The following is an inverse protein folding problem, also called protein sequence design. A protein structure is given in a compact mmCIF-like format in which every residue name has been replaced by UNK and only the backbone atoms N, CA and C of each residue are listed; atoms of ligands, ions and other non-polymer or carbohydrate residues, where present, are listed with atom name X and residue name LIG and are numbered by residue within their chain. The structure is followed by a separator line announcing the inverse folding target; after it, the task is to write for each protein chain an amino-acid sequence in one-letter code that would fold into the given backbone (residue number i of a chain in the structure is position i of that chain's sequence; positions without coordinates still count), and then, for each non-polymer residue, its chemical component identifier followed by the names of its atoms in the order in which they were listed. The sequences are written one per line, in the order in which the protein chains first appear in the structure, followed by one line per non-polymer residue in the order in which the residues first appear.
data_IF_101550981305
#
_entry.id   IF_101550981305
#
_cell.length_a   1.000
_cell.length_b   1.000
_cell.length_c   1.000
_cell.angle_alpha   90.00
_cell.angle_beta   90.00
_cell.angle_gamma   90.00
#
_symmetry.space_group_name_H-M   'P 1'
#
loop_
_entity.id
_entity.type
_entity.pdbx_description
1 polymer ?
#
# COMPACT_ATOMS: atom_id res chain seq x y z
N UNK A 1 31.52 -37.07 -12.18
CA UNK A 1 32.85 -37.62 -13.18
C UNK A 1 31.64 -37.58 -14.39
N UNK A 2 32.34 -37.17 -15.69
CA UNK A 2 31.66 -37.37 -17.07
C UNK A 2 32.10 -38.76 -17.42
N UNK A 3 31.30 -39.82 -17.69
CA UNK A 3 31.44 -40.82 -18.37
C UNK A 3 31.76 -41.11 -20.05
N UNK A 4 33.22 -41.16 -19.87
CA UNK A 4 33.94 -41.56 -21.39
C UNK A 4 33.34 -42.51 -21.80
N UNK A 5 32.81 -42.57 -23.30
CA UNK A 5 32.59 -44.00 -24.13
C UNK A 5 33.66 -43.59 -25.17
N UNK A 6 34.61 -44.98 -24.70
CA UNK A 6 35.20 -45.46 -25.52
C UNK A 6 34.62 -45.94 -26.92
N UNK A 7 34.56 -45.15 -28.37
CA UNK A 7 34.26 -46.70 -29.58
C UNK A 7 35.60 -46.49 -30.10
N UNK A 8 36.06 -47.70 -31.04
CA UNK A 8 37.08 -48.12 -31.19
C UNK A 8 37.63 -47.49 -32.63
N UNK A 9 38.84 -47.03 -32.61
CA UNK A 9 39.85 -47.54 -33.99
C UNK A 9 40.25 -46.21 -34.38
N UNK A 10 41.52 -45.88 -34.92
CA UNK A 10 42.11 -45.05 -35.44
C UNK A 10 42.52 -43.17 -35.28
N UNK A 11 43.87 -43.08 -35.09
CA UNK A 11 44.29 -41.92 -34.39
C UNK A 11 44.05 -41.13 -35.21
N UNK A 12 43.21 -39.93 -35.20
CA UNK A 12 43.44 -38.77 -35.93
C UNK A 12 43.15 -37.71 -34.36
N UNK A 13 44.40 -37.40 -34.64
CA UNK A 13 44.62 -35.79 -33.99
C UNK A 13 43.84 -34.71 -33.98
N UNK A 14 42.20 -34.52 -34.06
CA UNK A 14 42.03 -33.43 -34.36
C UNK A 14 41.78 -32.62 -33.25
N UNK A 15 42.75 -31.57 -32.44
CA UNK A 15 42.75 -30.80 -31.63
C UNK A 15 41.64 -30.04 -31.40
N UNK A 16 40.32 -30.10 -31.02
CA UNK A 16 39.39 -29.84 -30.88
C UNK A 16 39.14 -28.90 -29.24
N UNK A 17 40.05 -28.16 -29.42
CA UNK A 17 39.26 -27.15 -28.07
C UNK A 17 38.47 -27.36 -27.36
N UNK A 18 39.38 -28.25 -26.21
CA UNK A 18 39.17 -28.65 -25.18
C UNK A 18 38.56 -27.21 -24.27
N UNK A 19 38.48 -25.98 -24.27
CA UNK A 19 37.83 -25.03 -23.85
C UNK A 19 36.90 -24.98 -24.10
N UNK A 20 36.46 -24.71 -25.05
CA UNK A 20 35.37 -24.30 -26.02
C UNK A 20 34.01 -25.49 -25.30
N UNK A 21 34.42 -26.72 -25.10
CA UNK A 21 33.89 -27.65 -24.68
C UNK A 21 33.14 -27.41 -23.15
N UNK A 22 33.92 -26.99 -22.22
CA UNK A 22 34.11 -27.08 -21.31
C UNK A 22 33.08 -25.80 -21.13
N UNK A 23 33.80 -24.57 -21.76
CA UNK A 23 32.32 -23.67 -21.71
C UNK A 23 31.17 -23.52 -22.08
N UNK A 24 30.67 -23.92 -23.02
CA UNK A 24 29.20 -25.24 -23.47
C UNK A 24 28.94 -26.05 -22.52
N UNK A 25 29.61 -26.50 -21.40
CA UNK A 25 28.77 -27.29 -20.28
C UNK A 25 28.58 -26.42 -19.22
N UNK A 26 29.24 -25.69 -18.88
CA UNK A 26 29.04 -24.72 -17.93
C UNK A 26 27.84 -23.71 -17.80
N UNK A 27 27.81 -22.88 -19.43
CA UNK A 27 26.95 -22.38 -19.91
C UNK A 27 25.53 -23.38 -19.90
N UNK A 28 25.45 -24.02 -20.19
CA UNK A 28 24.46 -25.15 -20.62
C UNK A 28 23.96 -25.06 -19.05
N UNK A 29 24.51 -25.80 -17.74
CA UNK A 29 24.72 -25.96 -16.54
C UNK A 29 23.96 -24.38 -15.60
N UNK A 30 24.58 -23.76 -16.13
CA UNK A 30 23.98 -22.38 -15.46
C UNK A 30 22.67 -21.64 -16.08
N UNK A 31 21.93 -21.76 -17.20
CA UNK A 31 21.01 -22.17 -18.23
C UNK A 31 19.98 -22.58 -17.66
N UNK A 32 19.93 -23.61 -17.41
CA UNK A 32 19.00 -25.27 -16.28
C UNK A 32 18.70 -24.20 -15.45
N UNK A 33 19.86 -24.05 -14.75
CA UNK A 33 19.52 -23.30 -13.13
C UNK A 33 18.49 -21.83 -13.77
N UNK A 34 19.16 -21.28 -14.02
CA UNK A 34 18.13 -19.84 -14.57
C UNK A 34 16.73 -19.99 -14.49
N UNK A 35 16.40 -21.11 -15.67
CA UNK A 35 15.35 -21.61 -16.33
C UNK A 35 14.25 -22.14 -15.43
N UNK A 36 15.07 -22.81 -13.92
CA UNK A 36 14.57 -23.87 -12.85
C UNK A 36 13.82 -22.47 -12.24
N UNK A 37 15.16 -21.21 -11.84
CA UNK A 37 14.47 -20.68 -10.84
C UNK A 37 13.47 -19.57 -11.55
N UNK A 38 13.52 -19.43 -12.66
CA UNK A 38 12.24 -18.78 -13.37
C UNK A 38 10.73 -18.98 -13.67
N UNK A 39 10.98 -20.83 -13.97
CA UNK A 39 9.73 -21.37 -14.11
C UNK A 39 9.28 -21.18 -12.23
N UNK A 40 10.06 -21.09 -11.16
CA UNK A 40 9.74 -21.12 -9.92
C UNK A 40 9.07 -20.03 -9.35
N UNK A 41 9.31 -18.87 -9.68
CA UNK A 41 8.85 -17.64 -9.82
C UNK A 41 7.59 -17.45 -10.87
N UNK A 42 7.66 -17.65 -11.45
CA UNK A 42 6.16 -17.77 -12.36
C UNK A 42 4.87 -18.59 -11.96
N UNK A 43 5.52 -19.71 -11.23
CA UNK A 43 4.53 -20.52 -10.33
C UNK A 43 3.93 -19.72 -8.75
N UNK A 44 5.03 -18.75 -8.59
CA UNK A 44 4.61 -18.43 -7.57
C UNK A 44 3.85 -16.86 -7.72
N UNK A 45 3.99 -16.44 -8.79
CA UNK A 45 2.96 -15.08 -9.12
C UNK A 45 1.90 -15.69 -9.33
N UNK A 46 1.70 -17.34 -10.21
CA UNK A 46 0.65 -17.71 -10.81
C UNK A 46 -0.43 -18.50 -9.72
N UNK A 47 0.52 -18.79 -8.45
CA UNK A 47 -0.42 -19.49 -7.15
C UNK A 47 -1.16 -17.70 -6.55
N UNK A 48 -0.01 -16.55 -6.48
CA UNK A 48 -0.54 -15.40 -5.98
C UNK A 48 -1.92 -14.73 -6.83
N UNK A 49 -1.76 -14.78 -8.31
CA UNK A 49 -2.84 -14.35 -8.86
C UNK A 49 -4.13 -15.21 -8.62
N UNK A 50 -4.21 -16.62 -8.41
CA UNK A 50 -4.52 -17.76 -7.93
C UNK A 50 -5.43 -17.40 -6.81
N UNK A 51 -5.10 -17.02 -5.39
CA UNK A 51 -5.61 -16.59 -4.42
C UNK A 51 -5.86 -15.23 -4.61
N UNK A 52 -5.40 -13.93 -5.51
CA UNK A 52 -6.20 -12.85 -5.19
C UNK A 52 -8.28 -13.52 -5.89
N UNK A 53 -7.93 -14.71 -6.72
CA UNK A 53 -8.67 -14.96 -7.85
C UNK A 53 -9.81 -15.18 -6.58
N UNK A 54 -9.50 -16.29 -5.77
CA UNK A 54 -10.37 -16.97 -4.63
C UNK A 54 -10.78 -15.68 -3.49
N UNK A 55 -9.95 -14.64 -3.48
CA UNK A 55 -10.84 -13.66 -2.00
C UNK A 55 -11.90 -13.14 -3.14
N UNK A 56 -12.28 -12.81 -4.39
CA UNK A 56 -12.92 -12.09 -5.23
C UNK A 56 -14.31 -12.98 -5.01
N UNK A 57 -14.41 -14.46 -5.27
CA UNK A 57 -15.46 -15.21 -5.09
C UNK A 57 -16.13 -15.23 -3.95
N UNK A 58 -15.91 -14.90 -2.43
CA UNK A 58 -16.05 -14.88 -1.41
C UNK A 58 -17.04 -13.42 -0.80
N UNK A 59 -16.40 -12.50 -1.77
CA UNK A 59 -16.93 -10.64 -1.98
C UNK A 59 -18.36 -11.30 -2.56
N UNK A 60 -18.26 -11.72 -3.51
CA UNK A 60 -20.10 -11.30 -4.30
C UNK A 60 -21.13 -12.32 -3.78
N UNK A 61 -20.52 -13.16 -2.32
CA UNK A 61 -21.71 -14.19 -1.78
C UNK A 61 -22.02 -13.56 -0.81
N UNK A 62 -21.51 -12.14 -0.33
CA UNK A 62 -21.91 -11.34 0.56
C UNK A 62 -23.07 -10.18 -0.23
N UNK A 63 -22.99 -10.31 -0.98
CA UNK A 63 -24.15 -9.33 -2.06
C UNK A 63 -25.25 -9.56 -2.32
N UNK A 64 -26.11 -10.57 -1.53
CA UNK A 64 -27.43 -11.21 -2.15
C UNK A 64 -28.09 -11.36 -0.88
N UNK A 65 -29.48 -10.56 -0.62
CA UNK A 65 -30.69 -10.87 -0.58
C UNK A 65 -30.79 -10.03 1.20
N UNK A 66 -31.05 -8.94 1.64
CA UNK A 66 -31.59 -8.19 2.47
C UNK A 66 -33.41 -8.32 1.66
N UNK A 67 -33.94 -9.58 2.08
CA UNK A 67 -34.92 -9.69 1.47
C UNK A 67 -36.03 -8.33 1.34
N UNK A 68 -36.91 -8.61 0.27
CA UNK A 68 -38.13 -7.58 1.03
C UNK A 68 -39.10 -8.16 2.23
N UNK A 69 -38.52 -7.01 2.79
CA UNK A 69 -39.20 -6.67 3.93
C UNK A 69 -40.39 -5.02 3.65
N UNK A 70 -41.48 -5.16 3.71
CA UNK A 70 -41.98 -3.88 3.72
C UNK A 70 -41.48 -2.91 4.89
N UNK A 71 -40.61 -2.50 4.71
CA UNK A 71 -39.79 -1.41 5.65
C UNK A 71 -40.39 -0.06 5.23
N UNK A 72 -41.20 0.69 5.82
CA UNK A 72 -41.26 2.35 5.80
C UNK A 72 -39.92 2.98 5.61
N UNK A 73 -39.83 3.45 5.01
CA UNK A 73 -38.43 4.75 4.77
C UNK A 73 -37.88 4.57 5.69
N UNK A 74 -36.87 4.03 6.21
CA UNK A 74 -36.09 3.69 7.34
C UNK A 74 -34.97 4.62 6.42
N UNK A 75 -34.81 6.19 7.29
CA UNK A 75 -34.31 7.19 6.98
C UNK A 75 -32.94 6.67 7.53
N UNK A 76 -32.07 6.14 6.58
CA UNK A 76 -30.93 6.10 6.92
C UNK A 76 -29.72 7.40 7.88
N UNK A 77 -29.40 7.33 8.92
CA UNK A 77 -28.25 7.81 9.21
C UNK A 77 -27.86 8.74 8.52
N UNK A 78 -27.74 9.59 7.87
CA UNK A 78 -26.69 10.10 6.91
C UNK A 78 -24.92 10.26 7.67
N UNK A 79 -24.90 10.16 8.66
CA UNK A 79 -23.80 10.15 9.67
C UNK A 79 -22.77 9.04 9.42
N UNK A 80 -21.58 8.75 9.36
CA UNK A 80 -20.56 7.93 9.45
C UNK A 80 -19.43 8.27 10.22
N UNK A 81 -19.06 7.38 10.86
CA UNK A 81 -17.55 7.14 12.03
C UNK A 81 -16.45 6.09 11.51
N UNK A 82 -15.36 6.97 11.48
CA UNK A 82 -14.27 5.69 11.34
C UNK A 82 -13.17 6.01 12.05
N UNK A 83 -11.84 5.55 11.26
CA UNK A 83 -10.69 5.73 11.37
C UNK A 83 -9.99 5.46 10.42
N UNK A 84 -8.37 6.11 9.87
CA UNK A 84 -7.77 5.47 9.06
C UNK A 84 -6.45 5.10 9.61
N UNK A 85 -5.70 4.23 9.18
CA UNK A 85 -4.08 3.75 9.47
C UNK A 85 -3.39 4.28 8.48
N UNK A 86 -2.45 4.82 9.15
CA UNK A 86 -1.01 5.02 7.94
C UNK A 86 0.16 4.40 8.16
N UNK A 87 1.32 4.50 7.99
CA UNK A 87 2.74 4.69 8.45
C UNK A 87 3.66 4.36 7.11
N UNK A 88 4.61 4.39 7.63
CA UNK A 88 5.85 4.33 6.26
C UNK A 88 7.33 3.55 7.38
N UNK A 89 7.70 2.91 6.56
CA UNK A 89 8.94 2.47 7.33
C UNK A 89 10.37 2.96 6.31
N UNK A 90 11.22 2.87 6.82
CA UNK A 90 12.55 3.22 6.03
C UNK A 90 13.52 2.54 7.08
N UNK A 91 15.10 2.17 6.19
CA UNK A 91 15.97 1.23 6.93
C UNK A 91 16.26 2.67 8.23
N UNK A 92 16.10 3.92 8.31
CA UNK A 92 16.48 4.75 9.43
C UNK A 92 15.36 5.21 9.99
N UNK A 93 14.35 4.62 10.18
CA UNK A 93 12.91 5.26 10.86
C UNK A 93 11.80 4.39 10.77
N UNK A 94 10.92 5.03 11.09
CA UNK A 94 9.13 4.47 10.94
C UNK A 94 8.55 5.78 11.32
N UNK A 95 7.14 5.95 10.51
CA UNK A 95 6.17 6.70 10.87
C UNK A 95 4.98 5.60 10.91
N UNK A 96 3.93 6.40 11.85
CA UNK A 96 2.90 5.55 12.30
C UNK A 96 1.69 6.61 12.38
N UNK A 97 0.61 6.84 11.50
CA UNK A 97 -0.62 7.52 11.56
C UNK A 97 -1.91 6.90 11.97
N UNK A 98 -2.18 7.42 12.95
CA UNK A 98 -3.84 7.49 13.33
C UNK A 98 -4.61 8.33 13.00
N UNK A 99 -5.45 8.52 12.62
CA UNK A 99 -6.41 9.32 11.97
C UNK A 99 -8.16 8.87 12.14
N UNK A 100 -8.67 9.25 13.27
CA UNK A 100 -10.26 8.59 13.22
C UNK A 100 -10.76 10.27 12.58
N UNK A 101 -12.06 9.72 11.71
CA UNK A 101 -12.77 10.59 11.02
C UNK A 101 -13.94 10.49 11.11
N UNK A 102 -14.63 11.78 10.83
CA UNK A 102 -16.28 11.91 11.29
C UNK A 102 -17.25 12.15 9.95
N UNK A 103 -17.76 11.89 8.95
CA UNK A 103 -18.30 12.00 8.15
C UNK A 103 -19.91 11.82 7.91
N UNK A 104 -20.20 13.27 6.85
CA UNK A 104 -21.56 13.27 6.12
C UNK A 104 -22.02 13.01 4.66
N UNK A 105 -23.33 12.16 5.12
CA UNK A 105 -23.26 12.22 3.29
C UNK A 105 -24.37 12.81 3.13
N UNK A 106 -23.81 14.11 2.12
CA UNK A 106 -24.66 14.50 1.71
C UNK A 106 -25.25 13.71 0.77
N UNK A 107 -25.26 13.33 -0.82
CA UNK A 107 -25.81 12.03 -1.19
C UNK A 107 -25.54 10.77 -1.39
N UNK A 108 -26.11 9.75 -2.12
CA UNK A 108 -25.82 8.61 -2.21
C UNK A 108 -24.08 8.65 -2.49
N UNK A 109 -23.55 9.38 -3.55
CA UNK A 109 -22.59 9.29 -3.98
C UNK A 109 -21.67 10.57 -3.30
N UNK A 110 -22.02 11.13 -2.80
CA UNK A 110 -20.78 12.64 -2.18
C UNK A 110 -20.72 12.25 -0.97
N UNK A 111 -19.82 12.34 -0.38
CA UNK A 111 -19.47 12.35 1.24
C UNK A 111 -18.63 13.75 1.57
N UNK A 112 -18.82 14.02 2.62
CA UNK A 112 -18.04 14.94 3.23
C UNK A 112 -17.44 14.98 4.66
N UNK A 113 -16.81 14.96 5.05
CA UNK A 113 -16.33 14.91 6.53
C UNK A 113 -15.13 15.83 6.97
N UNK A 114 -14.52 15.52 8.55
CA UNK A 114 -13.09 15.77 8.58
C UNK A 114 -12.68 14.53 9.34
N UNK A 115 -11.50 14.95 9.55
CA UNK A 115 -10.49 13.60 10.08
C UNK A 115 -9.60 14.44 11.03
N UNK A 116 -9.38 14.24 12.08
CA UNK A 116 -7.93 14.18 12.82
C UNK A 116 -7.19 13.59 12.28
N UNK A 117 -6.01 14.06 12.36
CA UNK A 117 -4.25 13.44 11.75
C UNK A 117 -3.40 13.04 13.16
N UNK A 118 -3.32 12.01 14.05
CA UNK A 118 -1.79 12.08 14.40
C UNK A 118 -0.94 11.00 14.30
N UNK A 119 0.68 11.64 13.83
CA UNK A 119 1.32 10.68 13.24
C UNK A 119 2.69 10.91 14.23
N UNK A 120 2.58 9.56 14.63
CA UNK A 120 4.35 9.38 15.68
C UNK A 120 5.48 9.08 14.82
N UNK A 121 6.11 9.61 14.64
CA UNK A 121 7.57 9.44 13.87
C UNK A 121 8.90 9.28 14.40
N UNK A 122 9.67 7.59 14.44
CA UNK A 122 11.16 7.79 15.11
C UNK A 122 12.11 7.73 14.15
N UNK A 123 13.20 8.40 14.15
CA UNK A 123 14.32 8.22 13.04
C UNK A 123 15.08 8.07 13.94
N UNK A 124 16.43 7.52 13.60
CA UNK A 124 17.21 6.97 13.92
C UNK A 124 18.49 8.07 12.99
N UNK A 125 19.24 9.06 13.15
CA UNK A 125 19.92 10.08 12.82
C UNK A 125 21.69 9.87 12.89
N UNK A 126 22.08 8.83 13.43
CA UNK A 126 23.22 8.52 13.42
C UNK A 126 24.05 9.69 14.30
N UNK A 127 25.14 9.67 15.09
CA UNK A 127 26.08 10.79 15.76
C UNK A 127 25.39 10.74 17.07
N UNK A 128 25.49 11.61 17.94
CA UNK A 128 25.51 12.25 19.23
C UNK A 128 24.02 12.75 19.05
N UNK A 129 23.02 12.71 18.39
CA UNK A 129 21.52 13.22 18.07
C UNK A 129 20.71 11.92 18.55
N UNK A 130 21.00 10.88 18.13
CA UNK A 130 20.18 9.68 18.68
C UNK A 130 18.74 9.32 18.21
N UNK A 131 18.35 8.71 18.54
CA UNK A 131 16.65 8.21 18.00
C UNK A 131 15.79 9.43 18.54
N UNK A 132 15.24 10.06 17.99
CA UNK A 132 14.38 11.06 18.16
C UNK A 132 12.61 11.03 18.16
N UNK A 133 11.79 10.88 18.62
CA UNK A 133 10.68 10.91 18.59
C UNK A 133 9.81 12.07 18.32
N UNK A 134 9.21 12.16 17.22
CA UNK A 134 8.38 13.59 16.59
C UNK A 134 6.86 12.47 16.95
N UNK A 135 6.15 13.92 17.35
CA UNK A 135 4.81 14.13 17.61
C UNK A 135 4.04 15.14 16.91
N UNK A 136 3.67 14.63 15.35
CA UNK A 136 2.93 15.30 14.51
C UNK A 136 1.32 15.49 14.86
N UNK A 137 0.33 16.38 15.03
CA UNK A 137 -0.89 16.70 14.90
C UNK A 137 -1.64 17.57 13.88
N UNK A 138 -2.94 17.23 13.57
CA UNK A 138 -3.51 17.95 12.81
C UNK A 138 -4.68 17.84 12.60
N UNK A 139 -5.81 18.55 11.57
CA UNK A 139 -6.92 18.70 11.28
C UNK A 139 -7.10 18.20 9.72
N UNK A 140 -8.11 17.63 9.09
CA UNK A 140 -8.13 18.02 7.71
C UNK A 140 -10.07 17.80 7.29
N UNK A 141 -10.04 18.39 6.29
CA UNK A 141 -11.46 17.82 5.91
C UNK A 141 -11.64 17.53 4.53
N UNK A 142 -12.07 16.78 4.53
CA UNK A 142 -12.34 15.78 2.97
C UNK A 142 -13.79 15.99 2.26
N UNK A 143 -13.38 15.57 1.22
CA UNK A 143 -14.79 15.36 0.22
C UNK A 143 -14.63 13.96 -0.32
N UNK A 144 -15.31 13.10 -0.73
CA UNK A 144 -14.96 11.90 -1.54
C UNK A 144 -16.52 11.52 -2.41
N UNK A 145 -16.10 11.59 -3.84
CA UNK A 145 -17.14 11.54 -4.30
C UNK A 145 -17.19 9.81 -4.87
N UNK A 146 -18.39 8.73 -5.43
CA UNK A 146 -17.96 7.48 -5.59
C UNK A 146 -18.53 7.73 -7.22
N UNK A 147 -17.10 7.09 -7.88
CA UNK A 147 -17.53 7.21 -9.27
C UNK A 147 -18.21 5.85 -9.38
N UNK A 148 -18.01 4.65 -9.35
CA UNK A 148 -18.19 3.38 -8.99
C UNK A 148 -18.39 2.55 -7.76
N UNK A 149 -18.84 1.89 -7.70
CA UNK A 149 -19.44 0.68 -6.59
C UNK A 149 -18.56 0.26 -5.79
N UNK A 150 -17.30 0.18 -6.24
CA UNK A 150 -15.46 0.09 -5.90
C UNK A 150 -15.12 1.19 -5.70
N UNK A 151 -15.01 2.34 -6.39
CA UNK A 151 -14.38 3.59 -6.77
C UNK A 151 -14.40 4.90 -6.21
N UNK A 152 -13.96 5.22 -5.95
CA UNK A 152 -13.78 6.48 -4.77
C UNK A 152 -12.77 7.36 -5.43
N UNK A 153 -12.83 8.87 -5.85
CA UNK A 153 -12.09 9.85 -5.96
C UNK A 153 -12.52 10.64 -3.84
N UNK A 154 -10.84 10.81 -3.90
CA UNK A 154 -11.01 11.46 -2.66
C UNK A 154 -10.29 12.73 -2.44
N UNK A 155 -10.29 14.08 -2.29
CA UNK A 155 -10.03 15.25 -1.97
C UNK A 155 -10.00 15.51 -0.70
N UNK A 156 -8.52 16.26 0.25
CA UNK A 156 -8.51 16.53 1.23
C UNK A 156 -7.55 17.84 1.49
N UNK A 157 -8.12 18.46 2.52
CA UNK A 157 -6.91 19.73 2.89
C UNK A 157 -6.95 19.35 4.09
N UNK A 158 -5.63 19.33 4.49
CA UNK A 158 -4.66 19.07 5.41
C UNK A 158 -4.01 20.12 6.17
N UNK A 159 -4.05 20.57 7.33
CA UNK A 159 -3.55 21.59 8.34
C UNK A 159 -2.82 20.74 9.72
N UNK A 160 -1.22 20.54 9.38
CA UNK A 160 -1.04 19.58 10.28
C UNK A 160 0.28 20.66 10.93
N UNK A 161 0.47 20.47 12.58
CA UNK A 161 1.51 21.29 12.87
C UNK A 161 2.62 20.56 13.24
N UNK A 162 3.57 20.23 12.27
CA UNK A 162 5.06 19.46 12.58
C UNK A 162 5.89 19.61 13.51
N UNK A 163 6.91 18.79 14.59
CA UNK A 163 8.06 19.41 14.87
C UNK A 163 8.87 18.98 14.39
N UNK A 164 9.91 19.71 14.33
CA UNK A 164 10.96 19.58 13.45
C UNK A 164 12.20 19.93 14.91
N UNK A 165 13.28 19.16 14.63
CA UNK A 165 14.99 19.87 15.63
C UNK A 165 15.19 20.87 14.32
N UNK A 166 15.98 21.94 15.49
CA UNK A 166 16.63 23.16 15.05
C UNK A 166 17.87 22.70 15.54
N UNK A 167 18.12 22.40 16.56
CA UNK A 167 19.42 22.03 17.79
C UNK A 167 19.15 20.57 18.37
N UNK A 168 20.55 20.41 18.61
CA UNK A 168 20.48 18.75 20.21
C UNK A 168 19.20 18.99 20.80
N UNK A 169 19.25 19.91 21.46
CA UNK A 169 18.20 20.12 22.17
C UNK A 169 16.84 21.16 22.33
N UNK A 170 16.60 21.77 21.01
CA UNK A 170 15.44 22.82 20.91
C UNK A 170 14.50 22.30 19.39
N UNK A 171 13.02 22.05 19.63
CA UNK A 171 12.67 21.25 18.92
C UNK A 171 11.76 22.77 18.67
N UNK A 172 11.04 23.18 17.18
CA UNK A 172 10.35 24.38 16.67
C UNK A 172 9.14 23.58 15.93
N UNK A 173 7.77 24.11 16.36
CA UNK A 173 6.48 23.79 15.58
C UNK A 173 6.39 24.79 14.23
N UNK A 174 5.64 24.51 13.22
CA UNK A 174 5.19 24.59 11.92
C UNK A 174 4.21 24.26 11.72
N UNK A 175 3.18 24.85 11.17
CA UNK A 175 2.04 24.49 10.55
C UNK A 175 2.44 24.73 8.91
N UNK A 176 1.87 23.37 8.45
CA UNK A 176 1.92 23.00 7.01
C UNK A 176 0.93 22.19 6.76
N UNK A 177 0.60 22.90 5.37
CA UNK A 177 -1.43 23.17 4.74
C UNK A 177 -0.81 22.07 3.75
N UNK A 178 -1.21 20.87 3.36
CA UNK A 178 -1.10 19.69 2.66
C UNK A 178 -2.00 19.61 2.15
N UNK A 179 -2.40 19.34 0.84
CA UNK A 179 -3.46 18.71 -0.63
C UNK A 179 -3.24 17.84 -1.14
N UNK A 180 -4.39 16.64 -0.56
CA UNK A 180 -4.10 15.25 -0.83
C UNK A 180 -5.31 15.09 -2.38
N UNK A 181 -5.27 14.94 -3.43
CA UNK A 181 -5.94 14.49 -4.23
C UNK A 181 -6.05 13.19 -4.69
N UNK A 182 -6.56 12.05 -4.79
CA UNK A 182 -6.11 10.54 -5.05
C UNK A 182 -7.86 10.15 -5.06
N UNK A 183 -7.49 9.09 -5.41
CA UNK A 183 -8.58 7.74 -5.39
C UNK A 183 -8.56 6.53 -4.44
N UNK A 184 -9.14 5.39 -4.60
CA UNK A 184 -9.11 4.22 -4.00
C UNK A 184 -10.50 3.05 -3.93
N UNK A 185 -9.71 2.50 -3.23
CA UNK A 185 -11.23 1.04 -4.00
C UNK A 185 -11.91 1.60 -2.57
N UNK A 186 -13.06 1.39 -2.31
CA UNK A 186 -14.46 0.98 -1.81
C UNK A 186 -15.02 -0.06 -1.42
N UNK A 187 -15.01 -0.78 0.09
CA UNK A 187 -15.73 -2.39 0.47
C UNK A 187 -16.49 -1.95 1.21
N UNK A 188 -18.15 -2.56 1.13
CA UNK A 188 -19.10 -2.72 2.33
C UNK A 188 -18.71 -3.72 2.37
N UNK A 189 -18.37 -3.90 4.19
CA UNK A 189 -18.30 -4.98 4.65
C UNK A 189 -18.94 -5.57 5.60
N UNK A 190 -20.71 -5.33 5.29
CA UNK A 190 -21.57 -6.04 4.92
C UNK A 190 -22.41 -5.01 6.02
N UNK A 191 -23.85 -4.57 6.60
CA UNK A 191 -24.63 -4.06 7.27
C UNK A 191 -24.21 -2.43 7.07
N UNK A 192 -23.39 -1.99 8.53
CA UNK A 192 -23.22 -0.36 8.48
C UNK A 192 -21.99 -0.33 8.20
N UNK A 193 -20.98 -1.29 8.09
CA UNK A 193 -19.24 -1.17 8.04
C UNK A 193 -18.66 -1.18 7.07
N UNK A 194 -17.83 -0.32 6.83
CA UNK A 194 -17.21 -0.11 5.13
C UNK A 194 -15.40 -0.11 5.56
N UNK A 195 -15.07 -0.36 4.89
CA UNK A 195 -13.21 -0.50 4.47
C UNK A 195 -12.97 0.26 3.01
N UNK A 196 -11.66 0.77 3.48
CA UNK A 196 -11.44 2.02 2.04
C UNK A 196 -9.89 1.36 2.32
N UNK A 197 -9.13 1.85 0.40
CA UNK A 197 -7.94 1.40 0.58
C UNK A 197 -8.18 2.96 -0.37
N UNK A 198 -6.70 3.87 -0.22
CA UNK A 198 -6.76 4.92 -0.68
C UNK A 198 -5.65 5.23 -1.54
N UNK A 199 -4.88 5.62 -2.40
CA UNK A 199 -3.83 6.31 -2.90
C UNK A 199 -4.08 7.47 -3.37
N UNK A 200 -3.62 8.56 -2.93
CA UNK A 200 -3.45 9.71 -2.34
C UNK A 200 -1.85 10.75 -2.73
N UNK A 201 -2.59 11.69 -3.96
CA UNK A 201 -1.33 12.55 -3.78
C UNK A 201 -0.96 13.68 -3.78
N UNK A 202 0.06 14.34 -2.64
CA UNK A 202 0.01 15.48 -2.18
C UNK A 202 0.51 16.91 -3.43
N UNK A 203 -0.39 17.14 -3.81
CA UNK A 203 -0.12 17.99 -4.58
C UNK A 203 0.40 19.23 -3.89
N UNK A 204 0.35 20.43 -2.88
CA UNK A 204 1.18 21.08 -2.18
C UNK A 204 2.23 20.39 -1.52
N UNK A 205 2.83 19.96 -1.97
CA UNK A 205 4.08 19.10 -1.78
C UNK A 205 5.28 20.37 -1.07
N UNK A 206 5.46 20.28 0.49
CA UNK A 206 6.35 21.67 0.44
C UNK A 206 7.71 20.61 1.23
N UNK A 207 9.08 20.95 1.13
CA UNK A 207 10.33 20.78 2.05
C UNK A 207 9.96 20.21 3.48
N UNK A 208 8.85 20.36 3.92
CA UNK A 208 8.77 20.11 5.07
C UNK A 208 7.41 19.35 5.60
N UNK A 209 6.65 18.89 4.36
CA UNK A 209 5.89 17.57 4.53
C UNK A 209 6.65 16.03 4.87
N UNK A 210 5.74 15.64 6.20
CA UNK A 210 6.66 14.35 6.69
C UNK A 210 6.07 13.39 5.35
N UNK A 211 5.24 13.60 4.57
CA UNK A 211 4.99 12.71 3.68
C UNK A 211 6.05 12.59 2.19
N UNK A 212 5.90 11.17 1.77
CA UNK A 212 6.17 10.57 0.36
C UNK A 212 5.08 10.40 -0.25
N UNK A 213 5.27 10.72 -1.72
CA UNK A 213 4.19 11.13 -2.50
C UNK A 213 4.52 9.51 -3.12
N UNK A 214 3.96 8.81 -3.43
CA UNK A 214 2.10 8.34 -3.27
C UNK A 214 2.08 8.09 -1.90
N UNK A 215 0.71 8.77 -0.85
CA UNK A 215 0.34 8.23 0.09
C UNK A 215 -0.57 7.11 0.17
N UNK A 216 -0.41 5.99 0.74
CA UNK A 216 -1.45 4.60 0.87
C UNK A 216 -1.82 4.85 2.33
N UNK A 217 -2.93 5.05 2.32
CA UNK A 217 -4.09 4.74 3.44
C UNK A 217 -4.81 3.85 3.31
N UNK A 218 -5.39 3.01 4.87
CA UNK A 218 -6.32 1.87 4.59
C UNK A 218 -7.30 2.74 5.90
N UNK A 219 -8.69 2.61 5.81
CA UNK A 219 -9.69 3.20 6.60
C UNK A 219 -10.59 2.21 6.95
N UNK A 220 -11.06 2.38 7.90
CA UNK A 220 -12.17 1.29 8.20
C UNK A 220 -13.26 2.08 8.96
N UNK A 221 -14.46 1.81 8.86
CA UNK A 221 -15.92 2.74 9.28
C UNK A 221 -16.89 2.20 9.32
N UNK A 222 -17.61 2.74 10.33
CA UNK A 222 -19.47 2.50 10.47
C UNK A 222 -20.12 3.72 10.10
N UNK A 223 -21.32 3.32 9.65
CA UNK A 223 -22.44 3.96 9.38
C UNK A 223 -23.31 4.19 10.48
N UNK A 224 -23.96 5.22 10.88
CA UNK A 224 -24.59 5.13 12.56
C UNK A 224 -26.52 5.15 11.97
#
# INVERSE_FOLDING_TARGET
MCKYILIEGTINVVKTDTQKIYFYCIFTFYWSKIIKVMKSILKLHALIILVIFFITSTATAQYQNLGNANQGEIKRNPWFVGGMIGGSFSNNGGSFEIAPLVGYKVTPDFNVGTRLTYIYSSFDYGGNIGNKPFHDYGGSLFAQHRLFNFLVAHAEYEVLSVEYPVDQYTNTRRTINSLFLGGGLFQSMGGRGFATIMILYNVLETKYSPYSNPVIRIGFGVGL
#
